data_IF_639679031826
#
_entry.id   IF_639679031826
#
_cell.length_a   1.000
_cell.length_b   1.000
_cell.length_c   1.000
_cell.angle_alpha   90.00
_cell.angle_beta   90.00
_cell.angle_gamma   90.00
#
_symmetry.space_group_name_H-M   'P 1'
#
loop_
_entity.id
_entity.type
_entity.pdbx_description
1 polymer ?
#
# COMPACT_ATOMS: atom_id res chain seq x y z
N UNK A 1 8.60 1.97 -22.87
CA UNK A 1 8.06 0.87 -22.01
C UNK A 1 7.70 1.66 -20.79
N UNK A 2 6.65 1.35 -19.93
CA UNK A 2 5.53 1.65 -19.49
C UNK A 2 5.44 3.41 -18.90
N UNK A 3 4.24 4.55 -18.72
CA UNK A 3 4.15 5.72 -18.02
C UNK A 3 4.07 4.88 -16.62
N UNK A 4 3.78 4.02 -16.55
CA UNK A 4 3.55 3.78 -15.09
C UNK A 4 5.11 3.95 -14.01
N UNK A 5 5.95 4.49 -14.63
CA UNK A 5 7.20 5.10 -13.70
C UNK A 5 7.23 6.12 -13.22
N UNK A 6 5.57 7.15 -13.68
CA UNK A 6 5.87 8.43 -12.98
C UNK A 6 5.10 8.95 -11.92
N UNK A 7 4.11 7.67 -11.45
CA UNK A 7 3.57 7.88 -9.97
C UNK A 7 3.20 6.82 -9.50
N UNK A 8 3.88 5.51 -9.31
CA UNK A 8 3.90 4.27 -7.93
C UNK A 8 3.65 4.55 -6.98
N UNK A 9 3.23 5.33 -6.31
CA UNK A 9 2.29 5.46 -4.87
C UNK A 9 0.46 4.98 -5.26
N UNK A 10 0.00 5.98 -6.25
CA UNK A 10 -1.04 5.22 -6.81
C UNK A 10 -1.35 4.13 -6.86
N UNK A 11 -0.62 3.07 -7.41
CA UNK A 11 -0.85 2.01 -7.58
C UNK A 11 -1.02 1.05 -6.94
N UNK A 12 0.62 1.29 -5.99
CA UNK A 12 0.92 -0.04 -4.36
C UNK A 12 -0.09 0.66 -3.55
N UNK A 13 -0.18 2.25 -3.14
CA UNK A 13 -0.48 3.21 -2.39
C UNK A 13 -2.40 2.51 -2.21
N UNK A 14 -3.12 2.81 -3.20
CA UNK A 14 -4.33 1.84 -3.56
C UNK A 14 -4.75 0.89 -3.22
N UNK A 15 -3.31 0.00 -3.59
CA UNK A 15 -3.89 -1.29 -3.47
C UNK A 15 -3.34 -1.91 -1.70
N UNK A 16 -2.46 -1.50 -1.28
CA UNK A 16 -2.24 -1.16 0.31
C UNK A 16 -2.92 -0.78 0.98
N UNK A 17 -3.47 0.26 0.82
CA UNK A 17 -4.95 0.79 1.78
C UNK A 17 -5.71 -0.48 1.79
N UNK A 18 -5.87 -0.80 0.32
CA UNK A 18 -7.33 -1.67 0.48
C UNK A 18 -7.33 -2.66 1.13
N UNK A 19 -5.91 -3.41 1.11
CA UNK A 19 -5.53 -4.94 2.00
C UNK A 19 -5.90 -4.35 3.38
N UNK A 20 -4.88 -3.38 3.85
CA UNK A 20 -5.26 -2.87 5.09
C UNK A 20 -6.38 -2.66 5.81
N UNK A 21 -7.22 -2.07 4.99
CA UNK A 21 -8.37 -1.41 5.27
C UNK A 21 -9.10 -3.42 5.61
N UNK A 22 -9.33 -4.16 4.64
CA UNK A 22 -9.75 -5.44 4.64
C UNK A 22 -9.27 -6.15 5.78
N UNK A 23 -8.25 -6.26 6.07
CA UNK A 23 -7.61 -6.74 7.06
C UNK A 23 -7.96 -6.09 8.83
N UNK A 24 -8.46 -4.38 8.50
CA UNK A 24 -8.38 -4.04 9.86
C UNK A 24 -10.06 -4.19 9.88
N UNK A 25 -11.01 -4.12 9.10
CA UNK A 25 -12.21 -4.30 9.45
C UNK A 25 -12.63 -6.03 10.04
N UNK A 26 -11.95 -7.17 9.01
CA UNK A 26 -11.76 -7.92 9.64
C UNK A 26 -11.50 -8.41 11.22
N UNK A 27 -10.20 -7.50 11.70
CA UNK A 27 -9.55 -7.60 13.05
C UNK A 27 -10.52 -7.09 13.80
N UNK A 28 -11.20 -5.96 13.36
CA UNK A 28 -12.30 -5.02 14.07
C UNK A 28 -13.34 -5.82 14.62
N UNK A 29 -13.97 -6.76 13.56
CA UNK A 29 -15.05 -8.14 13.59
C UNK A 29 -14.95 -8.76 14.59
N UNK A 30 -13.35 -8.89 14.58
CA UNK A 30 -13.07 -10.37 15.34
C UNK A 30 -13.36 -9.83 16.77
N UNK A 31 -12.66 -8.73 16.87
CA UNK A 31 -12.58 -7.62 18.44
C UNK A 31 -14.03 -7.48 19.10
N UNK A 32 -14.52 -7.06 18.17
CA UNK A 32 -16.09 -6.78 18.74
C UNK A 32 -16.49 -7.89 18.77
N UNK A 33 -16.57 -9.39 18.42
CA UNK A 33 -17.05 -10.41 18.41
C UNK A 33 -16.48 -11.16 19.78
N UNK A 34 -15.29 -11.05 20.20
CA UNK A 34 -14.40 -11.47 21.59
C UNK A 34 -15.11 -10.68 22.57
N UNK A 35 -15.44 -9.27 22.40
CA UNK A 35 -15.90 -8.89 23.72
C UNK A 35 -17.45 -8.29 23.94
N UNK A 36 -18.21 -8.66 22.92
CA UNK A 36 -19.62 -8.63 23.27
C UNK A 36 -20.40 -10.12 22.77
N UNK A 37 -19.33 -10.94 22.18
CA UNK A 37 -20.35 -12.13 22.65
C UNK A 37 -19.33 -13.37 23.21
N UNK A 38 -18.93 -13.13 23.80
CA UNK A 38 -17.70 -14.05 24.98
C UNK A 38 -17.10 -14.95 23.82
N UNK A 39 -16.85 -15.18 22.29
CA UNK A 39 -16.33 -15.65 21.84
C UNK A 39 -14.52 -16.29 22.15
N UNK A 40 -14.30 -17.09 22.99
CA UNK A 40 -12.75 -17.14 23.54
C UNK A 40 -12.51 -18.33 22.25
N UNK A 41 -11.11 -17.58 21.97
CA UNK A 41 -10.24 -17.96 21.17
C UNK A 41 -10.14 -17.23 19.46
N UNK A 42 -9.83 -16.15 20.00
CA UNK A 42 -9.81 -15.15 18.79
C UNK A 42 -8.56 -15.42 18.08
N UNK A 43 -6.88 -16.53 18.90
CA UNK A 43 -5.79 -16.61 18.14
C UNK A 43 -6.16 -18.28 17.49
N UNK A 44 -6.99 -18.86 17.65
CA UNK A 44 -7.56 -19.68 17.09
C UNK A 44 -8.07 -19.99 16.00
N UNK A 45 -8.45 -19.18 15.02
CA UNK A 45 -9.43 -19.03 13.94
C UNK A 45 -8.60 -18.39 13.32
N UNK A 46 -8.06 -19.30 11.89
CA UNK A 46 -6.97 -19.03 10.75
C UNK A 46 -7.57 -17.45 10.26
N UNK A 47 -8.26 -16.99 10.47
CA UNK A 47 -9.33 -15.62 9.94
C UNK A 47 -8.93 -14.17 10.47
N UNK A 48 -8.09 -14.66 11.94
CA UNK A 48 -7.43 -13.65 12.78
C UNK A 48 -6.45 -13.89 11.99
N UNK A 49 -4.92 -14.86 11.92
CA UNK A 49 -4.23 -14.64 11.08
C UNK A 49 -3.96 -14.11 9.93
N UNK A 50 -5.24 -14.44 9.28
CA UNK A 50 -5.35 -13.44 8.06
C UNK A 50 -5.18 -12.45 7.55
N UNK A 51 -5.94 -11.61 8.72
CA UNK A 51 -6.58 -10.28 8.84
C UNK A 51 -5.03 -9.42 9.42
N UNK A 52 -4.31 -10.10 10.02
CA UNK A 52 -3.11 -9.45 10.47
C UNK A 52 -1.95 -9.69 9.37
N UNK A 53 -1.68 -10.55 8.46
CA UNK A 53 -0.91 -10.98 7.45
C UNK A 53 -1.79 -9.71 5.88
N UNK A 54 -2.76 -9.71 6.13
CA UNK A 54 -3.83 -8.67 5.15
C UNK A 54 -3.03 -7.21 5.84
N UNK A 55 -3.22 -7.13 6.80
CA UNK A 55 -2.78 -5.43 6.99
C UNK A 55 -1.17 -5.17 7.45
N UNK A 56 -0.28 -6.68 7.31
CA UNK A 56 1.56 -6.37 7.16
C UNK A 56 1.26 -5.84 5.87
N UNK A 57 0.92 -6.81 4.83
CA UNK A 57 1.18 -6.37 3.01
C UNK A 57 0.54 -5.59 2.90
N UNK A 58 -0.78 -5.11 3.46
CA UNK A 58 -1.44 -3.77 2.89
C UNK A 58 -0.35 -2.21 3.38
N UNK A 59 0.56 -2.64 4.69
CA UNK A 59 1.38 -1.30 5.06
C UNK A 59 2.11 -1.71 4.57
N UNK A 60 3.17 -2.78 3.61
CA UNK A 60 4.12 -3.08 3.17
C UNK A 60 4.30 -2.42 1.50
N UNK A 61 2.76 -2.74 1.60
CA UNK A 61 2.80 -2.14 -0.10
C UNK A 61 2.61 -0.55 -0.30
N UNK A 62 1.42 -0.30 0.97
CA UNK A 62 1.55 1.53 0.85
C UNK A 62 3.19 2.48 1.06
N UNK A 63 4.01 1.50 1.67
CA UNK A 63 5.81 1.80 2.19
C UNK A 63 6.20 1.85 0.91
N UNK A 64 6.32 0.56 0.28
CA UNK A 64 6.45 0.28 -1.45
C UNK A 64 6.29 1.53 -2.21
N UNK A 65 5.52 2.00 -2.14
CA UNK A 65 4.65 3.19 -3.57
C UNK A 65 4.90 4.14 -2.74
N UNK A 66 5.43 4.26 -1.64
CA UNK A 66 5.68 5.79 -0.89
C UNK A 66 7.35 6.04 -1.76
N UNK A 67 8.20 4.94 -1.00
CA UNK A 67 9.43 5.04 -1.66
C UNK A 67 9.45 5.15 -3.08
N UNK A 68 8.64 4.22 -3.89
CA UNK A 68 9.07 4.63 -5.22
C UNK A 68 8.41 5.62 -5.64
N UNK A 69 7.86 6.32 -5.02
CA UNK A 69 7.46 8.06 -5.25
C UNK A 69 8.89 8.76 -5.19
N UNK A 70 9.14 8.84 -3.66
CA UNK A 70 10.21 9.40 -3.86
C UNK A 70 11.71 9.06 -4.48
N UNK A 71 12.02 7.88 -4.86
CA UNK A 71 12.90 7.68 -6.00
C UNK A 71 12.73 8.33 -6.95
N UNK A 72 11.26 7.83 -7.71
CA UNK A 72 10.87 8.54 -9.06
C UNK A 72 11.16 10.37 -9.10
N UNK A 73 10.76 10.84 -7.85
CA UNK A 73 10.66 12.02 -7.57
C UNK A 73 12.09 12.86 -7.87
N UNK A 74 13.54 11.83 -7.22
CA UNK A 74 14.76 12.24 -7.16
C UNK A 74 15.60 11.85 -8.39
N UNK A 75 15.34 11.38 -9.62
CA UNK A 75 15.21 11.18 -10.31
C UNK A 75 16.17 12.39 -11.35
N UNK A 76 17.53 12.22 -11.61
CA UNK A 76 17.97 13.26 -12.13
C UNK A 76 18.42 13.64 -13.54
N UNK A 77 17.80 12.47 -14.31
CA UNK A 77 16.88 12.65 -15.56
C UNK A 77 16.07 13.66 -15.76
N UNK A 78 14.99 14.08 -15.15
CA UNK A 78 13.69 14.55 -15.00
C UNK A 78 13.92 16.02 -15.85
N UNK A 79 14.98 16.73 -15.95
CA UNK A 79 15.35 17.72 -16.34
C UNK A 79 15.63 17.71 -17.59
N UNK A 80 16.12 16.90 -18.13
CA UNK A 80 16.09 16.99 -19.50
C UNK A 80 15.86 17.24 -20.57
N UNK A 81 15.82 18.85 -21.01
CA UNK A 81 14.91 19.53 -21.95
C UNK A 81 15.43 19.27 -23.16
N UNK A 82 15.37 18.66 -24.40
CA UNK A 82 15.66 18.91 -25.53
C UNK A 82 15.37 20.53 -25.69
N UNK A 83 16.38 21.25 -25.72
CA UNK A 83 16.65 22.42 -26.01
C UNK A 83 16.78 22.48 -27.92
N UNK A 84 15.48 22.82 -28.18
CA UNK A 84 15.68 22.91 -29.48
C UNK A 84 16.59 24.30 -29.90
N UNK A 85 17.65 23.68 -30.46
CA UNK A 85 19.08 25.10 -30.85
C UNK A 85 18.14 25.58 -32.09
N UNK A 86 17.42 26.73 -31.67
CA UNK A 86 17.37 27.92 -33.09
C UNK A 86 18.34 28.29 -33.57
N UNK A 87 19.02 27.55 -34.69
CA UNK A 87 19.42 27.92 -35.85
C UNK A 87 18.84 29.50 -36.11
N UNK A 88 20.17 30.32 -36.14
CA UNK A 88 19.59 31.84 -36.54
C UNK A 88 20.55 32.08 -38.00
#
# INVERSE_FOLDING_TARGET
MGKFGKRPMHFFGLWGTLFFMGGFLIFLYLTISKFFFDQTGMTQRPLFFFAILAMIIGSQLFLAGFIGELISRNAPERNSYLIEEREL
#
